data_IF_505175646319
#
_entry.id   IF_505175646319
#
_cell.length_a   1.000
_cell.length_b   1.000
_cell.length_c   1.000
_cell.angle_alpha   90.00
_cell.angle_beta   90.00
_cell.angle_gamma   90.00
#
_symmetry.space_group_name_H-M   'P 1'
#
loop_
_entity.id
_entity.type
_entity.pdbx_description
1 polymer ?
#
# COMPACT_ATOMS: atom_id res chain seq x y z
N UNK A 1 -5.84 -3.20 22.39
CA UNK A 1 -5.57 -4.29 21.82
C UNK A 1 -5.44 -4.34 20.78
N UNK A 2 -4.93 -4.37 19.83
CA UNK A 2 -5.20 -4.65 18.49
C UNK A 2 -4.29 -5.91 17.64
N UNK A 3 -4.49 -5.56 16.06
CA UNK A 3 -3.92 -6.39 15.41
C UNK A 3 -2.20 -7.05 16.35
N UNK A 4 -2.38 -8.09 16.72
CA UNK A 4 -1.19 -9.06 16.66
C UNK A 4 -0.33 -9.34 15.65
N UNK A 5 1.22 -9.32 15.34
CA UNK A 5 1.91 -10.17 14.56
C UNK A 5 0.70 -11.47 13.65
N UNK A 6 0.77 -11.59 13.23
CA UNK A 6 0.18 -12.71 12.35
C UNK A 6 -1.52 -12.78 12.18
N UNK A 7 -1.70 -11.44 12.29
CA UNK A 7 -3.84 -11.38 12.09
C UNK A 7 -3.83 -11.31 10.76
N UNK A 8 -3.93 -12.44 9.82
CA UNK A 8 -3.61 -12.88 8.66
C UNK A 8 -5.51 -12.37 7.77
N UNK A 9 -4.72 -11.26 7.87
CA UNK A 9 -6.21 -10.73 6.62
C UNK A 9 -5.22 -10.96 5.16
N UNK A 10 -6.15 -11.85 4.73
CA UNK A 10 -5.92 -12.11 3.75
C UNK A 10 -6.92 -12.06 2.39
N UNK A 11 -6.92 -12.09 1.13
CA UNK A 11 -8.14 -11.98 0.85
C UNK A 11 -7.57 -12.41 -1.10
N UNK A 12 -8.22 -13.29 -1.78
CA UNK A 12 -7.62 -13.06 -3.24
C UNK A 12 -7.95 -11.63 -4.14
N UNK A 13 -7.22 -10.82 -4.71
CA UNK A 13 -6.85 -9.43 -4.85
C UNK A 13 -7.90 -9.34 -5.65
N UNK A 14 -8.72 -10.04 -6.93
CA UNK A 14 -9.43 -10.03 -7.02
C UNK A 14 -11.26 -9.39 -6.66
N UNK A 15 -11.47 -9.97 -5.80
CA UNK A 15 -12.27 -9.54 -5.12
C UNK A 15 -12.47 -8.05 -5.11
N UNK A 16 -11.43 -7.05 -4.45
CA UNK A 16 -11.42 -5.84 -4.04
C UNK A 16 -10.86 -4.85 -5.40
N UNK A 17 -10.17 -5.47 -6.23
CA UNK A 17 -8.83 -5.03 -7.34
C UNK A 17 -9.02 -5.58 -8.50
N UNK A 18 -9.63 -4.53 -9.63
CA UNK A 18 -9.16 -5.18 -11.35
C UNK A 18 -8.25 -5.55 -11.80
N UNK A 19 -8.07 -6.84 -12.37
CA UNK A 19 -7.19 -7.26 -13.17
C UNK A 19 -6.28 -6.21 -13.96
N UNK A 20 -6.24 -5.22 -14.00
CA UNK A 20 -5.32 -4.60 -14.46
C UNK A 20 -5.39 -3.06 -14.04
N UNK A 21 -4.55 -2.30 -13.11
CA UNK A 21 -4.59 -1.06 -12.40
C UNK A 21 -3.58 -0.35 -13.99
N UNK A 22 -5.24 1.05 -14.14
CA UNK A 22 -4.71 1.54 -15.29
C UNK A 22 -3.30 3.11 -15.14
N UNK A 23 -2.63 3.51 -16.30
CA UNK A 23 -1.51 3.50 -16.36
C UNK A 23 -1.80 5.33 -14.88
N UNK A 24 -2.88 5.43 -14.76
CA UNK A 24 -2.84 6.38 -13.55
C UNK A 24 -3.64 6.12 -12.50
N UNK A 25 -3.52 6.14 -11.08
CA UNK A 25 -4.37 5.97 -10.00
C UNK A 25 -4.39 6.81 -8.64
N UNK A 26 -5.06 6.74 -7.96
CA UNK A 26 -4.51 7.47 -6.77
C UNK A 26 -5.30 6.36 -5.48
N UNK A 27 -3.94 6.48 -4.29
CA UNK A 27 -4.27 5.82 -3.25
C UNK A 27 -4.95 6.71 -2.24
N UNK A 28 -5.82 7.34 -1.97
CA UNK A 28 -6.12 7.66 -0.60
C UNK A 28 -6.16 6.83 0.65
N UNK A 29 -5.22 7.24 2.13
CA UNK A 29 -5.94 6.61 3.26
C UNK A 29 -5.45 7.36 4.11
N UNK A 30 -6.57 7.17 5.51
CA UNK A 30 -6.28 8.25 6.55
C UNK A 30 -6.55 6.83 7.85
N UNK A 31 -5.12 7.30 8.40
CA UNK A 31 -4.81 6.29 9.44
C UNK A 31 -4.37 6.85 10.85
N UNK A 32 -4.77 6.45 12.27
CA UNK A 32 -4.16 6.57 13.13
C UNK A 32 -3.08 5.22 13.76
N UNK A 33 -1.73 5.10 13.98
CA UNK A 33 -0.90 4.30 14.33
C UNK A 33 -0.94 4.35 16.11
N UNK A 34 -0.94 2.98 16.76
CA UNK A 34 -0.30 3.25 18.11
C UNK A 34 0.91 3.46 18.25
N UNK A 35 1.80 2.94 17.48
CA UNK A 35 3.43 2.37 17.70
C UNK A 35 4.11 3.69 16.18
N UNK A 36 4.47 4.18 16.84
CA UNK A 36 5.08 5.06 15.42
C UNK A 36 5.60 4.33 14.45
N UNK A 37 6.67 2.88 14.75
CA UNK A 37 6.96 1.97 13.84
C UNK A 37 6.66 1.58 12.75
N UNK A 38 5.56 1.33 12.86
CA UNK A 38 4.86 1.91 10.98
C UNK A 38 4.86 -0.03 10.60
N UNK A 39 4.81 0.03 9.38
CA UNK A 39 4.85 -1.53 8.52
C UNK A 39 3.74 -1.29 7.28
N UNK A 40 3.09 -2.66 6.66
CA UNK A 40 2.73 -2.61 5.50
C UNK A 40 1.05 -1.95 5.85
N UNK A 41 0.69 -0.81 4.89
CA UNK A 41 -0.88 -1.20 5.43
C UNK A 41 -1.82 -1.74 4.49
N UNK A 42 -1.06 -1.95 3.10
CA UNK A 42 -1.87 -3.39 2.25
C UNK A 42 -0.41 -3.68 1.14
N UNK A 43 -0.95 -4.63 1.06
CA UNK A 43 -0.43 -5.38 -0.57
C UNK A 43 0.00 -6.42 -1.28
N UNK A 44 -0.17 -6.37 -2.20
CA UNK A 44 -0.76 -7.23 -3.39
C UNK A 44 0.29 -8.12 -3.27
N UNK A 45 0.24 -9.33 -3.54
CA UNK A 45 1.64 -10.30 -3.14
C UNK A 45 1.07 -11.33 -4.33
N UNK A 46 2.49 -11.55 -5.14
CA UNK A 46 2.22 -12.59 -6.30
C UNK A 46 2.22 -13.98 -5.53
N UNK A 47 1.60 -15.03 -5.85
CA UNK A 47 1.56 -16.22 -5.42
C UNK A 47 2.50 -17.15 -5.46
N UNK A 48 3.82 -16.79 -6.07
CA UNK A 48 4.47 -17.51 -5.90
C UNK A 48 5.18 -18.27 -4.45
N UNK A 49 5.86 -20.14 -4.45
CA UNK A 49 6.29 -20.38 -3.55
C UNK A 49 7.81 -19.89 -3.90
N UNK A 50 8.04 -19.24 -2.08
CA UNK A 50 9.37 -19.33 -2.27
C UNK A 50 10.57 -20.31 -2.10
N UNK A 51 10.92 -20.43 -3.64
CA UNK A 51 12.68 -21.59 -3.62
C UNK A 51 13.53 -20.72 -3.37
N UNK A 52 14.51 -21.21 -3.85
CA UNK A 52 15.81 -20.77 -3.78
C UNK A 52 16.62 -19.77 -4.31
N UNK A 53 15.42 -19.58 -6.09
CA UNK A 53 15.51 -18.79 -7.18
C UNK A 53 14.53 -18.07 -7.73
N UNK A 54 13.47 -18.01 -6.68
CA UNK A 54 11.90 -17.43 -6.98
C UNK A 54 12.00 -17.02 -5.38
N UNK A 55 11.20 -15.59 -5.09
CA UNK A 55 10.87 -14.67 -3.54
C UNK A 55 9.36 -14.21 -3.93
N UNK A 56 8.54 -14.40 -3.04
CA UNK A 56 7.37 -13.09 -3.29
C UNK A 56 7.67 -12.06 -3.01
N UNK A 57 6.86 -11.85 -3.97
CA UNK A 57 7.15 -9.70 -4.46
C UNK A 57 5.59 -9.37 -4.05
N UNK A 58 5.56 -7.79 -3.61
CA UNK A 58 4.86 -6.82 -3.69
C UNK A 58 5.07 -6.29 -4.97
N UNK A 59 3.74 -6.83 -5.91
CA UNK A 59 3.02 -6.33 -6.88
C UNK A 59 2.91 -4.59 -6.99
N UNK A 60 2.06 -4.69 -5.72
CA UNK A 60 1.62 -3.17 -5.65
C UNK A 60 1.67 -3.24 -3.86
N UNK A 61 1.76 -1.90 -3.34
CA UNK A 61 1.32 -1.80 -1.97
C UNK A 61 2.23 -0.34 -1.17
N UNK A 62 1.54 -0.45 -0.10
CA UNK A 62 1.84 1.17 0.46
C UNK A 62 2.80 0.56 1.95
N UNK A 63 3.48 1.00 2.06
CA UNK A 63 4.18 1.29 3.78
C UNK A 63 4.38 2.56 4.01
N UNK A 64 3.87 2.37 5.45
CA UNK A 64 4.44 3.50 6.81
C UNK A 64 5.62 3.60 7.10
N UNK A 65 7.06 3.82 7.39
CA UNK A 65 7.67 3.58 8.56
C UNK A 65 8.33 4.66 8.98
N UNK A 66 8.18 4.38 10.47
CA UNK A 66 8.83 5.65 11.68
C UNK A 66 9.95 5.78 10.67
N UNK A 67 10.32 7.46 10.79
CA UNK A 67 11.92 7.98 10.63
C UNK A 67 12.45 8.66 11.92
N UNK A 68 11.89 9.15 12.55
CA UNK A 68 11.78 9.35 14.45
C UNK A 68 10.75 10.51 14.80
N UNK A 69 10.98 10.66 16.15
CA UNK A 69 10.05 11.72 16.13
C UNK A 69 9.22 12.88 15.65
N UNK A 70 7.93 12.38 15.75
CA UNK A 70 7.02 13.16 14.50
C UNK A 70 7.79 13.23 13.46
N UNK A 71 8.35 12.30 12.70
CA UNK A 71 8.21 11.90 11.21
C UNK A 71 8.59 10.49 11.00
N UNK A 72 7.65 10.38 9.49
CA UNK A 72 7.16 9.03 9.16
C UNK A 72 7.84 9.18 7.43
N UNK A 73 8.08 7.66 6.93
CA UNK A 73 8.55 7.80 5.56
C UNK A 73 7.02 6.70 4.91
N UNK A 74 6.22 7.36 3.98
CA UNK A 74 5.47 6.69 3.40
C UNK A 74 6.14 6.32 1.35
N UNK A 75 5.74 5.22 1.46
CA UNK A 75 6.84 4.26 0.46
C UNK A 75 5.64 3.58 -0.69
N UNK A 76 5.80 3.99 -1.67
CA UNK A 76 4.44 2.91 -2.75
C UNK A 76 5.64 2.02 -3.01
N UNK A 77 5.04 0.76 -3.06
CA UNK A 77 5.93 -0.34 -3.59
C UNK A 77 5.06 -0.60 -4.89
N UNK A 78 5.97 -0.48 -6.27
CA UNK A 78 5.26 -1.13 -7.43
C UNK A 78 6.15 -1.74 -8.19
N UNK A 79 5.67 -3.10 -8.28
CA UNK A 79 6.87 -4.11 -9.16
C UNK A 79 5.93 -4.65 -10.54
N UNK A 80 6.50 -4.51 -11.14
CA UNK A 80 6.00 -5.36 -12.73
C UNK A 80 7.11 -6.48 -12.82
N UNK A 81 5.80 -7.86 -12.82
CA UNK A 81 6.38 -8.99 -13.11
C UNK A 81 7.04 -9.23 -14.59
N UNK A 82 6.56 -8.93 -15.57
CA UNK A 82 6.64 -9.04 -17.10
C UNK A 82 7.98 -8.28 -16.67
N UNK A 83 8.30 -7.40 -16.50
CA UNK A 83 10.41 -6.46 -16.61
C UNK A 83 11.24 -8.19 -15.81
N UNK A 84 10.37 -8.95 -15.63
CA UNK A 84 11.58 -10.25 -14.93
C UNK A 84 12.52 -9.59 -14.19
N UNK A 85 12.12 -9.01 -12.97
CA UNK A 85 12.02 -8.47 -11.76
C UNK A 85 11.43 -9.05 -10.71
N UNK A 86 12.42 -10.07 -9.70
CA UNK A 86 11.53 -11.00 -9.04
C UNK A 86 12.08 -10.48 -7.27
N UNK A 87 11.95 -9.09 -7.19
CA UNK A 87 12.31 -8.48 -6.39
C UNK A 87 11.45 -7.09 -6.05
N UNK A 88 10.74 -7.05 -4.73
CA UNK A 88 9.91 -5.49 -4.05
C UNK A 88 10.67 -4.49 -4.72
N UNK A 89 10.12 -3.57 -5.65
CA UNK A 89 10.85 -2.19 -5.77
C UNK A 89 9.78 -1.47 -5.35
N UNK A 90 10.62 -0.04 -4.85
CA UNK A 90 9.88 1.03 -3.88
C UNK A 90 9.98 1.75 -5.70
N UNK A 91 9.12 2.64 -5.47
CA UNK A 91 8.70 3.43 -7.08
C UNK A 91 8.68 4.85 -6.20
N UNK A 92 8.27 5.20 -5.38
CA UNK A 92 8.30 6.42 -3.89
C UNK A 92 8.48 6.31 -2.83
N UNK A 93 8.79 7.38 -2.26
CA UNK A 93 8.95 7.19 -0.44
C UNK A 93 9.15 8.39 -0.59
N UNK A 94 8.24 9.30 0.61
CA UNK A 94 7.98 10.32 1.29
C UNK A 94 7.99 10.87 2.66
N UNK A 95 8.95 11.72 2.61
CA UNK A 95 9.16 12.14 4.58
C UNK A 95 7.93 12.87 4.78
N UNK A 96 7.23 12.24 5.35
CA UNK A 96 5.71 13.06 5.87
C UNK A 96 5.81 13.55 7.53
N UNK A 97 6.00 14.72 7.91
CA UNK A 97 6.06 15.53 8.92
C UNK A 97 5.08 15.02 9.96
N UNK A 98 4.67 13.75 10.10
CA UNK A 98 3.61 13.35 11.07
C UNK A 98 4.41 11.77 11.95
N UNK A 99 4.37 11.32 12.86
CA UNK A 99 3.97 10.12 13.52
C UNK A 99 3.02 9.07 13.28
N UNK A 100 2.06 10.12 12.69
CA UNK A 100 0.85 9.25 12.54
C UNK A 100 -0.31 8.66 13.85
N UNK A 101 0.40 9.60 15.13
CA UNK A 101 -0.04 9.01 16.48
C UNK A 101 -1.65 9.92 16.34
N UNK A 102 -2.11 10.81 15.58
CA UNK A 102 -3.45 11.55 15.46
C UNK A 102 -4.26 10.82 14.54
N UNK A 103 -5.18 10.85 14.14
CA UNK A 103 -5.66 10.86 12.39
C UNK A 103 -5.13 11.91 11.49
N UNK A 104 -3.90 11.22 10.52
CA UNK A 104 -3.93 11.88 9.80
C UNK A 104 -4.03 11.06 8.13
N UNK A 105 -4.58 12.18 7.38
CA UNK A 105 -4.73 11.44 5.74
C UNK A 105 -4.08 11.83 4.87
N UNK A 106 -3.88 10.38 3.92
CA UNK A 106 -2.52 10.80 3.52
C UNK A 106 -3.27 10.65 2.07
N UNK A 107 -2.84 11.02 0.39
CA UNK A 107 -3.25 10.88 -0.62
C UNK A 107 -2.13 11.05 -1.50
N UNK A 108 -1.78 9.27 -2.21
CA UNK A 108 -0.94 9.25 -2.91
C UNK A 108 -1.54 9.22 -4.66
N UNK A 109 -1.03 10.27 -5.71
CA UNK A 109 -1.67 10.00 -6.85
C UNK A 109 -0.12 9.73 -7.85
N UNK A 110 -0.88 8.46 -8.36
CA UNK A 110 0.54 8.21 -9.77
C UNK A 110 -0.44 8.34 -10.63
N UNK A 111 0.90 9.55 -11.63
CA UNK A 111 0.78 9.59 -12.97
C UNK A 111 1.74 9.26 -14.07
N UNK A 112 1.45 9.60 -15.26
CA UNK A 112 2.58 8.52 -16.31
C UNK A 112 3.91 8.42 -15.68
N UNK A 113 4.41 10.00 -15.59
CA UNK A 113 6.18 10.47 -14.80
C UNK A 113 6.06 10.93 -14.03
N UNK A 114 5.60 10.71 -12.67
CA UNK A 114 5.38 10.77 -11.23
C UNK A 114 4.61 10.61 -10.36
N UNK A 115 4.80 10.84 -9.05
CA UNK A 115 4.14 10.14 -8.15
C UNK A 115 3.77 11.67 -7.34
N UNK A 116 2.60 12.26 -6.87
CA UNK A 116 2.11 13.22 -6.09
C UNK A 116 1.95 12.52 -4.72
N UNK A 117 2.36 13.56 -3.69
CA UNK A 117 1.81 12.79 -2.37
C UNK A 117 0.80 14.11 -1.76
N UNK A 118 -0.19 13.63 -0.90
CA UNK A 118 -0.83 14.96 0.04
C UNK A 118 -0.91 14.57 0.85
N UNK A 119 -0.98 15.39 1.97
CA UNK A 119 -1.13 14.88 2.95
C UNK A 119 -2.20 16.00 3.89
N UNK A 120 -3.53 15.46 4.50
CA UNK A 120 -4.19 16.62 5.61
C UNK A 120 -5.02 17.17 3.94
N UNK A 121 -5.06 16.65 3.40
CA UNK A 121 -5.88 17.13 1.91
C UNK A 121 -5.01 18.31 1.32
N UNK A 122 -3.85 18.59 1.58
CA UNK A 122 -2.84 19.57 0.94
C UNK A 122 -1.67 18.85 0.36
N UNK A 123 -1.39 19.13 -0.87
CA UNK A 123 -0.44 19.28 -1.60
C UNK A 123 1.13 19.11 -0.74
N UNK A 124 1.80 17.93 -0.39
CA UNK A 124 3.21 17.93 0.44
C UNK A 124 4.56 18.04 -0.60
N UNK A 125 4.38 16.75 -1.72
CA UNK A 125 5.49 16.55 -2.63
C UNK A 125 5.48 16.08 -4.16
N UNK A 126 6.12 15.89 -4.54
CA UNK A 126 6.14 15.24 -5.91
C UNK A 126 8.12 14.85 -6.13
N UNK A 127 7.71 13.17 -6.79
CA UNK A 127 8.41 12.38 -7.24
C UNK A 127 8.60 12.01 -8.75
N UNK A 128 9.54 12.43 -9.28
CA UNK A 128 9.73 12.01 -11.10
C UNK A 128 9.54 10.22 -11.13
N UNK A 129 9.10 9.35 -11.83
CA UNK A 129 9.12 8.11 -11.34
C UNK A 129 9.30 7.73 -13.36
N UNK A 130 10.22 7.12 -13.31
CA UNK A 130 9.88 6.30 -14.79
C UNK A 130 9.28 4.95 -14.58
N UNK A 131 8.05 4.67 -15.31
CA UNK A 131 7.31 3.29 -15.18
C UNK A 131 7.08 2.31 -16.66
N UNK A 132 7.86 1.82 -16.66
CA UNK A 132 7.25 0.63 -17.69
C UNK A 132 7.64 -0.57 -17.06
N UNK A 133 6.34 -1.29 -17.59
CA UNK A 133 5.18 -1.07 -18.58
C UNK A 133 4.07 0.19 -17.25
N UNK A 134 3.40 0.88 -18.30
CA UNK A 134 2.62 1.97 -17.86
C UNK A 134 1.54 1.75 -16.83
N UNK A 135 1.15 0.50 -17.10
CA UNK A 135 -0.16 -0.12 -16.38
C UNK A 135 0.29 -1.54 -15.69
N UNK A 136 -0.12 -1.63 -14.82
CA UNK A 136 0.47 -2.91 -13.67
C UNK A 136 -0.86 -3.87 -14.18
N UNK A 137 -0.33 -5.47 -14.17
CA UNK A 137 -1.13 -6.65 -14.20
C UNK A 137 -0.47 -6.90 -13.54
N UNK A 138 -1.54 -7.75 -12.47
CA UNK A 138 -1.58 -8.47 -11.22
C UNK A 138 -1.62 -9.92 -12.05
N UNK A 139 -0.75 -10.89 -11.48
CA UNK A 139 -0.71 -11.99 -11.36
C UNK A 139 -2.60 -12.88 -10.63
N UNK A 140 -3.15 -13.38 -11.46
CA UNK A 140 -4.14 -14.56 -11.32
C UNK A 140 -4.32 -14.96 -10.04
N UNK A 141 -3.31 -15.22 -9.47
CA UNK A 141 -3.16 -16.17 -7.85
C UNK A 141 -2.86 -14.99 -7.09
N UNK A 142 -2.36 -13.74 -7.44
CA UNK A 142 -2.00 -12.86 -6.31
C UNK A 142 -2.87 -12.60 -4.68
N UNK A 143 -2.50 -12.59 -4.28
CA UNK A 143 -3.31 -12.30 -2.89
C UNK A 143 -3.11 -10.80 -2.24
N UNK A 144 -4.01 -9.87 -1.82
CA UNK A 144 -4.64 -8.52 -1.07
C UNK A 144 -4.10 -9.13 0.37
N UNK A 145 -2.46 -8.62 1.19
CA UNK A 145 -2.98 -8.51 2.24
C UNK A 145 -2.78 -6.95 2.86
N UNK A 146 -3.50 -7.47 4.18
CA UNK A 146 -4.20 -5.83 4.64
C UNK A 146 -3.00 -6.08 5.96
N UNK A 147 -2.50 -4.96 6.44
CA UNK A 147 -1.31 -4.72 7.43
C UNK A 147 -0.34 -5.34 7.45
N UNK A 148 0.10 -6.18 6.54
CA UNK A 148 1.26 -7.32 6.47
C UNK A 148 1.55 -6.97 5.06
N UNK A 149 2.73 -7.86 4.53
CA UNK A 149 2.44 -7.97 2.93
C UNK A 149 2.96 -9.65 2.67
N UNK A 150 2.52 -10.28 3.28
CA UNK A 150 2.54 -11.64 3.65
C UNK A 150 3.22 -12.64 4.48
N UNK A 151 3.65 -13.82 4.07
CA UNK A 151 4.64 -14.05 5.44
C UNK A 151 6.26 -14.21 5.26
N UNK A 152 6.53 -13.68 3.72
CA UNK A 152 8.07 -13.68 3.43
C UNK A 152 8.73 -12.53 3.44
N UNK A 153 7.60 -11.63 2.86
CA UNK A 153 8.22 -9.82 3.37
C UNK A 153 7.86 -9.30 4.23
N UNK A 154 8.78 -9.44 4.83
CA UNK A 154 9.03 -9.17 6.40
C UNK A 154 8.70 -7.10 6.27
N UNK A 155 7.77 -7.34 7.40
CA UNK A 155 7.33 -5.96 7.31
C UNK A 155 5.62 -5.65 7.98
N UNK A 156 5.20 -6.38 8.82
CA UNK A 156 4.22 -6.70 9.61
C UNK A 156 3.87 -5.55 10.43
N UNK A 157 2.61 -5.02 10.41
CA UNK A 157 2.24 -3.23 10.59
C UNK A 157 1.78 -3.57 12.05
N UNK A 158 2.16 -3.18 13.42
CA UNK A 158 1.96 -3.42 14.63
C UNK A 158 1.09 -2.31 14.99
N UNK A 159 -0.33 -2.51 15.03
CA UNK A 159 -1.50 -2.13 15.17
C UNK A 159 -2.26 -2.68 16.26
N UNK A 160 -2.51 -1.59 17.58
CA UNK A 160 -3.02 -2.05 18.89
C UNK A 160 -4.68 -1.15 18.43
N UNK A 161 -5.19 -0.59 17.49
CA UNK A 161 -6.09 -0.07 17.15
C UNK A 161 -5.79 0.26 15.18
N UNK A 162 -6.13 -0.11 14.33
CA UNK A 162 -6.25 0.43 12.73
C UNK A 162 -7.61 0.77 12.45
N UNK A 163 -7.69 2.38 12.10
CA UNK A 163 -8.48 2.34 11.20
C UNK A 163 -7.66 2.80 10.17
N UNK A 164 -8.37 2.01 8.89
CA UNK A 164 -7.90 2.39 7.71
C UNK A 164 -9.17 2.53 7.08
N UNK A 165 -8.98 3.68 6.21
CA UNK A 165 -9.85 4.24 5.47
C UNK A 165 -9.49 4.05 4.11
N UNK A 166 -9.01 2.78 3.11
CA UNK A 166 -8.57 2.88 1.87
C UNK A 166 -9.59 3.08 0.96
N UNK A 167 -8.67 4.24 0.10
CA UNK A 167 -9.68 4.13 -1.15
C UNK A 167 -8.79 4.45 -2.27
N UNK A 168 -8.74 3.54 -3.44
CA UNK A 168 -8.63 3.34 -4.66
C UNK A 168 -9.52 4.28 -5.71
N UNK A 169 -8.90 5.32 -6.36
CA UNK A 169 -9.31 5.23 -7.82
C UNK A 169 -7.99 5.34 -9.10
N UNK A 170 -9.00 5.00 -9.94
CA UNK A 170 -8.30 4.50 -11.27
C UNK A 170 -8.60 5.79 -12.41
N UNK A 171 -8.22 6.41 -13.15
CA UNK A 171 -8.28 7.42 -14.48
C UNK A 171 -8.22 6.67 -15.63
N UNK A 172 -9.73 6.99 -16.19
CA UNK A 172 -9.65 6.01 -17.74
C UNK A 172 -10.06 7.20 -18.18
N UNK A 173 -10.65 7.33 -19.43
CA UNK A 173 -11.33 8.63 -20.29
C UNK A 173 -11.07 9.73 -20.02
N UNK A 174 -10.13 10.25 -19.02
CA UNK A 174 -10.25 11.80 -18.65
C UNK A 174 -11.22 12.12 -17.12
N UNK A 175 -11.54 11.07 -16.95
CA UNK A 175 -12.26 10.94 -15.53
C UNK A 175 -11.31 10.07 -14.53
N UNK A 176 -11.50 10.03 -13.15
CA UNK A 176 -11.28 9.77 -11.95
C UNK A 176 -12.87 8.75 -11.74
N UNK A 177 -12.50 7.16 -11.67
CA UNK A 177 -13.32 6.20 -11.22
C UNK A 177 -13.23 5.72 -10.07
N UNK A 178 -13.97 5.78 -8.93
CA UNK A 178 -13.88 4.77 -7.84
C UNK A 178 -13.80 3.46 -7.81
N UNK A 179 -12.64 2.30 -7.45
CA UNK A 179 -12.44 1.16 -7.71
C UNK A 179 -12.90 0.29 -6.78
N UNK A 180 -12.18 1.04 -5.11
CA UNK A 180 -12.77 0.17 -4.12
C UNK A 180 -12.28 1.18 -2.54
N UNK A 181 -13.41 0.86 -2.35
CA UNK A 181 -13.22 1.65 -0.86
C UNK A 181 -13.35 0.88 0.71
N UNK A 182 -12.16 0.26 1.14
CA UNK A 182 -12.16 -0.59 1.92
C UNK A 182 -11.94 0.02 3.48
N UNK A 183 -13.33 0.04 4.24
CA UNK A 183 -13.82 0.54 5.56
C UNK A 183 -12.98 -0.28 6.80
N UNK A 184 -11.69 -0.47 7.13
CA UNK A 184 -11.30 -1.80 7.71
C UNK A 184 -11.21 -0.71 9.32
N UNK A 185 -12.60 -1.07 10.24
CA UNK A 185 -11.99 -0.97 11.38
C UNK A 185 -11.96 -1.95 11.94
N UNK A 186 -10.54 -2.23 12.81
CA UNK A 186 -10.68 -2.74 13.81
C UNK A 186 -10.86 -2.42 15.36
N UNK A 187 -12.14 -3.12 15.52
CA UNK A 187 -12.57 -2.67 17.30
C UNK A 187 -12.20 -4.55 17.96
N UNK A 188 -11.84 -4.22 19.20
CA UNK A 188 -11.13 -5.65 19.56
C UNK A 188 -12.75 -5.60 20.31
N UNK A 189 -13.58 -6.31 19.99
CA UNK A 189 -15.04 -6.85 21.07
C UNK A 189 -14.25 -7.50 21.56
N UNK A 190 -13.94 -7.12 23.26
CA UNK A 190 -13.42 -8.04 24.53
C UNK A 190 -15.42 -8.66 24.73
N UNK A 191 -15.13 -10.01 24.14
CA UNK A 191 -15.98 -11.18 24.68
C UNK A 191 -15.72 -11.04 26.35
#
# INVERSE_FOLDING_TARGET
>A
MGMRPGSDIKSPYRLFLPDKFYSQFSIAFTLKLVDPTGGFLFAVVNPLETSKYYFQVVELGVSVTGLGPGQSNVSLLYTDLSTGLYTSQTLASFRVPTSFTSWSSVGLTVRDDRVDISFNCQPLDSIIVNREPKELIFDSASTLYIGQAGPIVKGALHVSTMFLFLTLFSYKNGQWIHVVTCNIFFFHIKL
#
